data_IF_136233405716
#
_entry.id   IF_136233405716
#
_cell.length_a   1.000
_cell.length_b   1.000
_cell.length_c   1.000
_cell.angle_alpha   90.00
_cell.angle_beta   90.00
_cell.angle_gamma   90.00
#
_symmetry.space_group_name_H-M   'P 1'
#
loop_
_entity.id
_entity.type
_entity.pdbx_description
1 polymer ?
#
# COMPACT_ATOMS: atom_id res chain seq x y z
N UNK A 1 3.26 -10.09 -14.07
CA UNK A 1 2.89 -8.84 -13.47
C UNK A 1 1.96 -7.90 -14.11
N UNK A 2 0.63 -7.39 -13.28
CA UNK A 2 0.20 -6.57 -14.07
C UNK A 2 0.69 -5.28 -13.37
N UNK A 3 0.27 -3.90 -13.51
CA UNK A 3 0.75 -3.04 -13.36
C UNK A 3 -0.75 -1.80 -13.61
N UNK A 4 -0.94 -1.67 -11.80
CA UNK A 4 -1.96 -1.08 -11.70
C UNK A 4 -2.20 0.35 -12.58
N UNK A 5 -3.87 0.59 -12.75
CA UNK A 5 -3.49 1.91 -13.68
C UNK A 5 -4.51 3.03 -12.69
N UNK A 6 -3.95 4.18 -12.97
CA UNK A 6 -4.57 5.64 -12.36
C UNK A 6 -5.97 5.56 -11.89
N UNK A 7 -6.95 4.82 -12.93
CA UNK A 7 -8.33 4.70 -12.74
C UNK A 7 -9.06 3.92 -11.73
N UNK A 8 -8.11 2.82 -12.09
CA UNK A 8 -8.39 2.01 -10.82
C UNK A 8 -7.56 1.91 -9.41
N UNK A 9 -6.80 3.01 -8.93
CA UNK A 9 -6.10 3.58 -7.67
C UNK A 9 -7.04 4.85 -7.73
N UNK A 10 -7.79 5.42 -8.43
CA UNK A 10 -9.28 6.14 -7.75
C UNK A 10 -10.22 5.51 -7.49
N UNK A 11 -10.56 4.30 -8.13
CA UNK A 11 -12.00 3.60 -7.26
C UNK A 11 -11.43 2.65 -6.57
N UNK A 12 -10.49 2.96 -5.73
CA UNK A 12 -10.08 2.04 -4.55
C UNK A 12 -11.13 2.01 -3.36
N UNK A 13 -11.45 3.68 -3.15
CA UNK A 13 -12.87 3.87 -2.10
C UNK A 13 -14.01 2.46 -2.05
N UNK A 14 -14.23 2.16 -3.98
CA UNK A 14 -15.06 1.27 -3.64
C UNK A 14 -15.05 -0.22 -3.79
N UNK A 15 -13.62 -0.64 -4.07
CA UNK A 15 -12.62 -1.64 -3.31
C UNK A 15 -11.63 -1.83 -1.95
N UNK A 16 -12.56 -2.14 -1.32
CA UNK A 16 -12.37 -2.24 0.53
C UNK A 16 -11.03 -4.16 0.41
N UNK A 17 -11.38 -4.77 -0.81
CA UNK A 17 -10.70 -5.86 -0.45
C UNK A 17 -9.13 -5.50 -0.98
N UNK A 18 -8.83 -4.10 -1.64
CA UNK A 18 -7.67 -3.75 -1.89
C UNK A 18 -6.84 -2.78 -1.06
N UNK A 19 -5.60 -2.70 -0.91
CA UNK A 19 -4.81 -1.84 -0.13
C UNK A 19 -3.99 -0.75 -0.78
N UNK A 20 -4.12 -0.05 -0.42
CA UNK A 20 -2.56 0.85 -1.33
C UNK A 20 -1.67 1.38 -0.37
N UNK A 21 -0.52 0.93 -0.67
CA UNK A 21 0.68 1.06 0.22
C UNK A 21 1.02 2.00 -0.02
N UNK A 22 1.61 3.18 1.05
CA UNK A 22 2.12 4.37 0.51
C UNK A 22 3.61 4.29 1.11
N UNK A 23 5.13 3.93 0.00
CA UNK A 23 6.30 3.45 0.59
C UNK A 23 7.26 4.74 0.98
N UNK A 24 6.83 5.80 0.46
CA UNK A 24 6.95 7.19 0.72
C UNK A 24 7.68 7.44 2.24
N UNK A 25 8.62 8.24 2.38
CA UNK A 25 8.67 8.68 3.98
C UNK A 25 7.47 9.62 4.82
N UNK A 26 7.61 9.53 6.01
CA UNK A 26 6.47 10.43 6.31
C UNK A 26 6.77 11.81 6.32
N UNK A 27 7.62 12.62 5.95
CA UNK A 27 7.91 13.76 6.02
C UNK A 27 7.66 14.62 4.24
N UNK A 28 7.51 13.41 3.22
CA UNK A 28 7.25 13.74 1.93
C UNK A 28 5.85 13.74 1.88
N UNK A 29 5.14 12.92 2.72
CA UNK A 29 3.67 12.68 2.90
C UNK A 29 2.94 13.89 3.71
N UNK A 30 3.64 14.54 4.69
CA UNK A 30 3.68 15.68 5.34
C UNK A 30 3.59 16.99 4.82
N UNK A 31 4.54 17.00 3.69
CA UNK A 31 4.52 18.44 2.56
C UNK A 31 3.92 18.28 1.11
N UNK A 32 3.74 16.90 0.95
CA UNK A 32 2.78 17.26 -0.42
C UNK A 32 1.65 16.19 -0.53
N UNK A 33 1.00 15.58 0.70
CA UNK A 33 -0.01 15.47 0.90
C UNK A 33 -0.06 13.75 0.52
N UNK A 34 -1.29 13.18 1.22
CA UNK A 34 -1.07 11.45 0.40
C UNK A 34 -2.31 11.38 -0.42
N UNK A 35 -2.48 9.99 -0.94
CA UNK A 35 -3.38 9.59 -1.65
C UNK A 35 -4.50 9.10 -0.66
N UNK A 36 -6.00 9.42 -1.46
CA UNK A 36 -7.00 8.95 -0.04
C UNK A 36 -7.16 7.35 -0.39
N UNK A 37 -7.63 7.11 1.17
CA UNK A 37 -7.41 5.23 1.41
C UNK A 37 -6.32 4.98 1.19
N UNK A 38 -4.96 5.84 1.28
CA UNK A 38 -3.70 5.03 1.12
C UNK A 38 -3.20 4.78 2.80
N UNK A 39 -2.54 3.81 3.18
CA UNK A 39 -1.55 3.86 4.87
C UNK A 39 0.23 3.33 4.15
N UNK A 40 0.46 4.70 4.64
CA UNK A 40 1.78 4.84 4.93
C UNK A 40 2.79 3.67 5.60
N UNK A 41 3.69 2.84 5.16
CA UNK A 41 4.21 1.95 5.61
C UNK A 41 5.62 2.08 4.78
N UNK A 42 6.60 3.19 5.02
CA UNK A 42 8.02 3.09 4.63
C UNK A 42 9.02 2.04 4.24
N UNK A 43 9.01 2.35 3.08
CA UNK A 43 10.09 0.94 2.69
C UNK A 43 10.94 0.37 3.64
N UNK A 44 11.94 1.20 4.22
CA UNK A 44 12.49 0.87 5.09
C UNK A 44 12.07 -0.07 6.36
N UNK A 45 10.19 0.08 6.49
CA UNK A 45 9.58 -0.59 7.67
C UNK A 45 9.28 -1.90 6.97
N UNK A 46 8.91 -2.11 5.97
CA UNK A 46 8.44 -2.92 4.89
C UNK A 46 9.40 -4.63 5.43
N UNK A 47 10.66 -4.06 5.09
CA UNK A 47 11.05 -5.38 5.37
C UNK A 47 11.41 -5.86 6.54
N UNK A 48 10.76 -4.79 7.69
CA UNK A 48 10.87 -5.46 9.44
C UNK A 48 9.53 -6.10 9.36
N UNK A 49 8.55 -5.96 8.64
CA UNK A 49 7.08 -6.13 8.48
C UNK A 49 7.25 -8.01 7.65
N UNK A 50 8.23 -7.69 6.68
CA UNK A 50 8.01 -9.25 6.18
C UNK A 50 7.87 -10.60 6.86
N UNK A 51 8.44 -10.49 7.91
CA UNK A 51 8.48 -11.39 8.97
C UNK A 51 7.10 -11.87 9.79
N UNK A 52 6.14 -10.83 9.74
CA UNK A 52 4.87 -10.64 10.18
C UNK A 52 3.58 -10.64 9.37
N UNK A 53 3.90 -10.27 7.86
CA UNK A 53 2.61 -9.73 7.08
C UNK A 53 2.79 -10.69 6.21
N UNK A 54 3.31 -11.69 5.74
CA UNK A 54 2.87 -12.83 5.24
C UNK A 54 1.76 -13.60 5.73
N UNK A 55 0.36 -13.27 4.87
CA UNK A 55 -0.45 -14.07 5.28
C UNK A 55 -0.16 -14.92 4.00
N UNK A 56 0.96 -15.78 4.57
CA UNK A 56 0.59 -17.22 3.73
C UNK A 56 -0.79 -17.32 3.08
N UNK A 57 -1.30 -17.52 2.27
CA UNK A 57 -2.23 -18.61 1.76
C UNK A 57 -1.98 -19.85 1.65
N UNK A 58 -1.75 -20.97 2.47
CA UNK A 58 -1.49 -21.95 1.90
C UNK A 58 -2.40 -22.67 0.93
N UNK A 59 -2.08 -22.87 -0.36
CA UNK A 59 -2.65 -23.32 -1.71
C UNK A 59 -2.60 -24.67 -0.97
N UNK A 60 -3.95 -25.71 -1.17
CA UNK A 60 -4.27 -26.95 -0.81
C UNK A 60 -3.34 -27.63 -1.40
#
# INVERSE_FOLDING_TARGET
MSVATYEEVLDLPNHPEKLLIDVRNPNEIADTGKIPTSVNIPCESLFKLKDKCFIENPSP
#
